data_IF_160188538841
#
_entry.id   IF_160188538841
#
_cell.length_a   1.000
_cell.length_b   1.000
_cell.length_c   1.000
_cell.angle_alpha   90.00
_cell.angle_beta   90.00
_cell.angle_gamma   90.00
#
_symmetry.space_group_name_H-M   'P 1'
#
loop_
_entity.id
_entity.type
_entity.pdbx_description
1 polymer ?
#
# COMPACT_ATOMS: atom_id res chain seq x y z
N UNK A 1 -20.71 10.80 3.04
CA UNK A 1 -20.02 9.67 3.49
C UNK A 1 -20.28 9.01 1.98
N UNK A 2 -19.85 9.44 1.08
CA UNK A 2 -19.65 9.21 -0.33
C UNK A 2 -18.01 8.38 -0.61
N UNK A 3 -16.95 8.93 -0.05
CA UNK A 3 -16.05 8.80 -0.21
C UNK A 3 -14.90 7.84 1.05
N UNK A 4 -14.37 6.76 0.94
CA UNK A 4 -13.61 6.14 2.32
C UNK A 4 -12.59 7.40 2.57
N UNK A 5 -12.33 7.17 4.00
CA UNK A 5 -11.32 7.93 4.85
C UNK A 5 -9.76 8.04 4.52
N UNK A 6 -9.52 7.29 3.81
CA UNK A 6 -8.09 7.18 2.44
C UNK A 6 -8.50 7.25 1.00
N UNK A 7 -7.43 7.61 -0.08
CA UNK A 7 -6.99 7.46 -1.16
C UNK A 7 -6.87 5.86 -1.23
N UNK A 8 -7.28 5.77 -3.08
CA UNK A 8 -6.42 4.40 -3.33
C UNK A 8 -5.22 3.76 -3.56
N UNK A 9 -4.38 4.81 -2.74
CA UNK A 9 -3.12 4.47 -2.18
C UNK A 9 -2.79 4.08 -0.21
N UNK A 10 -3.98 4.31 0.07
CA UNK A 10 -4.05 4.03 1.47
C UNK A 10 -3.44 5.50 2.60
N UNK A 11 -3.08 6.63 1.37
CA UNK A 11 -3.11 7.97 2.42
C UNK A 11 -4.32 8.76 3.52
N UNK A 12 -4.44 9.28 3.82
CA UNK A 12 -5.65 9.67 4.77
C UNK A 12 -5.76 10.84 3.69
N UNK A 13 -6.63 11.29 3.76
CA UNK A 13 -7.19 12.74 2.88
C UNK A 13 -6.50 14.00 3.62
N UNK A 14 -6.07 14.90 3.25
CA UNK A 14 -5.33 15.88 3.28
C UNK A 14 -4.18 15.86 4.49
N UNK A 15 -3.93 14.58 4.50
CA UNK A 15 -2.60 13.83 5.55
C UNK A 15 -2.10 13.04 4.64
N UNK A 16 -1.46 13.34 3.24
CA UNK A 16 -0.46 12.58 2.65
C UNK A 16 0.80 11.49 3.43
N UNK A 17 0.78 11.54 4.58
CA UNK A 17 2.12 10.98 5.64
C UNK A 17 1.37 10.52 6.50
N UNK A 18 0.38 10.14 6.99
CA UNK A 18 -0.65 9.27 7.46
C UNK A 18 -1.58 8.48 6.47
N UNK A 19 -1.03 7.21 6.86
CA UNK A 19 -1.78 5.99 6.23
C UNK A 19 -2.75 5.03 6.99
N UNK A 20 -3.54 4.68 6.81
CA UNK A 20 -4.48 3.56 7.43
C UNK A 20 -4.57 2.06 6.42
N UNK A 21 -4.27 1.04 7.11
CA UNK A 21 -4.80 -0.38 6.26
C UNK A 21 -5.40 -0.88 7.79
N UNK A 22 -6.59 -1.28 7.34
CA UNK A 22 -7.61 -2.04 8.17
C UNK A 22 -8.95 -2.33 7.28
N UNK A 23 -9.75 -3.68 8.16
CA UNK A 23 -10.21 -4.77 7.72
C UNK A 23 -11.72 -4.14 7.23
N UNK A 24 -11.67 -2.32 7.50
CA UNK A 24 -12.68 -1.98 6.66
C UNK A 24 -12.72 -1.67 5.69
N UNK A 25 -11.25 -1.54 5.50
CA UNK A 25 -11.21 -1.40 3.41
C UNK A 25 -11.28 -2.44 3.05
N UNK A 26 -12.01 -3.43 3.05
CA UNK A 26 -12.06 -4.77 2.67
C UNK A 26 -14.05 -4.99 2.64
N UNK A 27 -14.20 -4.77 1.47
CA UNK A 27 -16.30 -4.84 1.31
C UNK A 27 -16.50 -5.83 1.00
N UNK A 28 -15.81 -6.92 1.68
CA UNK A 28 -16.71 -8.09 1.41
C UNK A 28 -16.28 -9.18 3.03
N UNK A 29 -17.34 -9.72 3.68
CA UNK A 29 -16.81 -10.77 4.69
C UNK A 29 -17.01 -11.73 3.76
N UNK A 30 -15.65 -12.40 3.93
CA UNK A 30 -15.36 -13.59 3.08
C UNK A 30 -15.58 -15.00 3.91
N UNK A 31 -16.17 -14.90 4.72
CA UNK A 31 -15.85 -16.47 5.45
C UNK A 31 -15.45 -17.17 6.22
N UNK A 32 -13.65 -15.99 5.81
CA UNK A 32 -13.06 -16.93 6.06
C UNK A 32 -12.02 -15.73 7.04
N UNK A 33 -10.71 -15.65 7.80
CA UNK A 33 -10.58 -15.27 8.55
C UNK A 33 -9.27 -13.84 7.56
N UNK A 34 -10.16 -12.60 7.66
CA UNK A 34 -9.76 -11.79 7.38
C UNK A 34 -8.27 -10.61 7.14
N UNK A 35 -7.55 -11.88 8.18
CA UNK A 35 -6.00 -11.32 8.27
C UNK A 35 -5.36 -10.95 7.29
N UNK A 36 -5.27 -12.45 6.40
CA UNK A 36 -4.43 -12.11 5.37
C UNK A 36 -4.62 -11.16 3.80
N UNK A 37 -6.02 -10.92 3.68
CA UNK A 37 -6.43 -9.88 2.78
C UNK A 37 -6.11 -8.92 3.45
N UNK A 38 -5.80 -8.08 4.63
CA UNK A 38 -5.39 -7.18 5.30
C UNK A 38 -4.12 -7.35 5.00
N UNK A 39 -3.22 -8.29 5.23
CA UNK A 39 -1.70 -8.47 5.14
C UNK A 39 -1.57 -7.45 3.49
N UNK A 40 -2.29 -8.32 2.39
CA UNK A 40 -1.95 -8.23 1.63
C UNK A 40 -2.40 -6.51 0.89
N UNK A 41 -3.15 -6.62 1.49
CA UNK A 41 -3.66 -5.08 0.99
C UNK A 41 -2.44 -4.14 1.37
N UNK A 42 -2.34 -4.25 2.98
CA UNK A 42 -1.02 -3.19 3.71
C UNK A 42 0.34 -3.45 2.67
N UNK A 43 0.60 -4.73 2.38
CA UNK A 43 2.03 -5.14 1.23
C UNK A 43 2.23 -4.53 0.04
N UNK A 44 0.80 -4.59 -0.60
CA UNK A 44 0.40 -3.24 -1.38
C UNK A 44 0.77 -2.33 -1.83
N UNK A 45 0.11 -1.44 -0.46
CA UNK A 45 0.05 -0.23 -0.58
C UNK A 45 1.49 0.37 0.28
N UNK A 46 2.22 -0.29 1.14
CA UNK A 46 3.82 -0.36 1.04
C UNK A 46 4.87 -0.31 0.37
N UNK A 47 4.67 -1.40 -0.67
CA UNK A 47 5.22 -1.34 -1.96
C UNK A 47 5.12 -0.34 -3.09
N UNK A 48 4.30 0.22 -3.02
CA UNK A 48 4.14 2.21 -3.97
C UNK A 48 4.92 3.25 -2.42
N UNK A 49 5.26 2.84 -1.58
CA UNK A 49 5.94 3.82 -1.00
C UNK A 49 7.58 4.67 -1.28
N UNK A 50 7.93 6.02 -1.53
CA UNK A 50 9.44 6.12 -2.17
C UNK A 50 10.25 5.70 -0.99
N UNK A 51 11.32 5.02 -1.05
CA UNK A 51 12.54 5.22 -0.14
C UNK A 51 12.35 6.21 0.32
N UNK A 52 13.02 6.46 1.49
CA UNK A 52 13.43 7.67 2.27
C UNK A 52 14.17 8.71 1.50
N UNK A 53 13.86 9.87 1.45
CA UNK A 53 14.43 10.75 0.42
C UNK A 53 14.37 11.02 -0.65
N UNK A 54 13.36 9.88 -1.08
CA UNK A 54 13.02 10.19 -2.92
C UNK A 54 11.69 10.74 -3.21
N UNK A 55 11.43 11.15 -4.49
CA UNK A 55 9.97 12.09 -4.47
C UNK A 55 9.08 11.00 -4.79
N UNK A 56 7.73 11.44 -4.27
CA UNK A 56 6.82 10.50 -4.39
C UNK A 56 5.80 10.07 -5.31
N UNK A 57 6.74 9.06 -6.59
CA UNK A 57 5.94 8.75 -7.90
C UNK A 57 4.56 8.41 -7.87
N UNK A 58 3.17 8.88 -6.92
CA UNK A 58 2.17 8.40 -6.33
C UNK A 58 1.36 9.15 -6.86
N UNK A 59 0.02 9.64 -7.44
CA UNK A 59 -0.42 11.20 -8.15
C UNK A 59 -0.77 11.55 -7.24
N UNK A 60 -0.93 12.95 -7.32
CA UNK A 60 -2.30 13.73 -5.97
C UNK A 60 -3.22 13.43 -5.46
N UNK A 61 -3.36 13.30 -4.38
CA UNK A 61 -4.82 13.47 -3.71
C UNK A 61 -5.51 13.76 -4.89
N UNK A 62 -6.82 12.85 -4.85
CA UNK A 62 -8.07 13.69 -6.17
C UNK A 62 -7.65 13.59 -7.86
N UNK A 63 -6.32 13.15 -7.96
CA UNK A 63 -6.25 12.33 -9.32
C UNK A 63 -6.88 11.13 -9.88
N UNK A 64 -6.86 10.73 -10.91
CA UNK A 64 -7.49 9.78 -11.46
C UNK A 64 -6.47 8.88 -11.24
N UNK A 65 -6.69 7.17 -10.71
CA UNK A 65 -5.87 6.44 -10.41
C UNK A 65 -5.08 5.51 -11.42
N UNK A 66 -3.68 5.75 -10.48
CA UNK A 66 -2.61 5.06 -11.73
C UNK A 66 -2.65 3.86 -11.08
N UNK A 67 -2.13 2.85 -12.04
CA UNK A 67 -1.18 1.32 -11.63
C UNK A 67 0.34 1.91 -11.92
N UNK A 68 0.73 1.31 -10.73
CA UNK A 68 1.87 1.80 -10.28
C UNK A 68 3.17 0.46 -10.15
N UNK A 69 4.30 0.32 -10.53
CA UNK A 69 5.60 -0.50 -10.01
C UNK A 69 5.55 -0.55 -8.77
N UNK A 70 5.67 -1.50 -8.29
CA UNK A 70 6.39 -1.33 -6.81
C UNK A 70 7.76 -0.84 -6.97
N UNK A 71 8.16 -0.25 -5.54
CA UNK A 71 9.60 0.41 -5.44
C UNK A 71 10.64 -0.52 -4.51
N UNK A 72 11.42 -0.86 -5.23
CA UNK A 72 12.22 -1.62 -4.36
C UNK A 72 13.17 -1.07 -3.04
N UNK A 73 12.96 -1.84 -2.28
CA UNK A 73 13.41 -1.29 -0.78
C UNK A 73 15.34 -0.78 -1.04
N UNK A 74 15.78 0.39 -1.03
CA UNK A 74 17.44 0.68 -1.21
C UNK A 74 17.81 -0.62 -0.10
N UNK A 75 17.09 -0.81 0.97
CA UNK A 75 17.82 -0.87 2.53
C UNK A 75 17.06 -2.06 3.01
N UNK A 76 16.27 -3.41 2.47
CA UNK A 76 15.47 -4.26 3.20
C UNK A 76 15.48 -4.79 4.23
N UNK A 77 14.87 -4.70 4.90
CA UNK A 77 15.08 -5.66 6.37
C UNK A 77 14.71 -6.96 6.05
N UNK A 78 14.00 -7.62 5.47
CA UNK A 78 13.80 -8.71 4.73
C UNK A 78 15.16 -9.45 4.07
N UNK A 79 15.69 -10.36 4.26
CA UNK A 79 16.67 -10.44 3.58
C UNK A 79 16.11 -11.23 2.07
N UNK A 80 16.60 -10.85 0.86
CA UNK A 80 16.33 -11.78 -0.28
C UNK A 80 16.25 -12.82 -0.66
N UNK A 81 16.69 -13.81 0.80
CA UNK A 81 16.28 -15.62 -0.10
C UNK A 81 15.35 -15.66 1.08
N UNK A 82 14.38 -14.60 1.89
CA UNK A 82 13.41 -15.15 3.30
C UNK A 82 12.37 -15.34 2.13
N UNK A 83 11.51 -16.13 3.16
CA UNK A 83 9.75 -16.35 2.19
C UNK A 83 8.97 -15.19 2.13
N UNK A 84 9.29 -14.29 2.80
CA UNK A 84 8.64 -12.75 2.83
C UNK A 84 9.39 -11.35 2.20
N UNK A 85 10.57 -12.06 1.11
CA UNK A 85 11.24 -10.48 0.91
C UNK A 85 10.26 -10.24 -0.31
N UNK A 86 10.35 -9.19 -0.67
CA UNK A 86 9.50 -8.28 -1.86
C UNK A 86 10.13 -8.54 -2.95
N UNK A 87 9.54 -9.29 -4.05
CA UNK A 87 9.89 -9.91 -5.14
C UNK A 87 9.39 -8.86 -6.27
N UNK A 88 9.92 -7.97 -6.90
CA UNK A 88 9.17 -7.11 -8.17
C UNK A 88 9.90 -7.57 -9.68
N UNK A 89 8.79 -8.62 -9.98
CA UNK A 89 9.29 -9.26 -11.21
C UNK A 89 9.28 -7.84 -12.47
N UNK A 90 10.62 -7.33 -13.13
CA UNK A 90 10.55 -6.44 -14.22
C UNK A 90 10.16 -7.04 -15.24
#
# INVERSE_FOLDING_TARGET
>A
PESGVIDPYHRVWNYPTLHIVDGSSVTANLGVNPSLTITAQAERAFSLWPNKGESDSRPTQGSTYVRLNPVAPKSPFVPEHAYGALRINS
#
